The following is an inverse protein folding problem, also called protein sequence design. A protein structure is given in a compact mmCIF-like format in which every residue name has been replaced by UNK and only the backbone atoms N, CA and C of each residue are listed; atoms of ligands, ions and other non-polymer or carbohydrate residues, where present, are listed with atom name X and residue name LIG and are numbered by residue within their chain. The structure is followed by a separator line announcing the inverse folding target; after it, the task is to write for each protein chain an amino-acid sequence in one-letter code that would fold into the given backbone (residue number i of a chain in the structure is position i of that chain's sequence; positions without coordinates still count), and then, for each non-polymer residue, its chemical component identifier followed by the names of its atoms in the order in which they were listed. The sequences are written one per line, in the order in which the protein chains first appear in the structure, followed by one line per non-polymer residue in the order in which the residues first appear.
data_IF_693533547319
#
_entry.id   IF_693533547319
#
_cell.length_a   1.000
_cell.length_b   1.000
_cell.length_c   1.000
_cell.angle_alpha   90.00
_cell.angle_beta   90.00
_cell.angle_gamma   90.00
#
_symmetry.space_group_name_H-M   'P 1'
#
loop_
_entity.id
_entity.type
_entity.pdbx_description
1 polymer ?
#
# COMPACT_ATOMS: atom_id res chain seq x y z
N UNK A 1 12.77 8.62 -12.84
CA UNK A 1 13.76 7.66 -11.74
C UNK A 1 15.01 7.81 -11.37
N UNK A 2 15.02 7.92 -9.92
CA UNK A 2 16.05 8.32 -8.87
C UNK A 2 16.20 7.60 -7.70
N UNK A 3 17.27 8.21 -7.53
CA UNK A 3 17.28 8.49 -5.46
C UNK A 3 17.02 9.57 -5.20
N UNK A 4 16.61 9.98 -4.07
CA UNK A 4 16.59 11.61 -3.48
C UNK A 4 16.40 11.42 -1.72
N UNK A 5 17.84 12.06 -1.61
CA UNK A 5 18.25 12.20 0.13
C UNK A 5 16.17 12.73 0.44
N UNK A 6 15.55 11.63 1.57
CA UNK A 6 14.45 11.90 2.04
C UNK A 6 14.74 11.88 3.97
N UNK A 7 14.31 13.11 4.28
CA UNK A 7 15.33 13.20 5.82
C UNK A 7 16.52 12.62 6.00
N UNK A 8 16.78 10.99 6.64
CA UNK A 8 17.93 9.97 7.25
C UNK A 8 18.40 9.14 6.05
N UNK A 9 17.42 8.91 4.85
CA UNK A 9 17.71 7.81 4.03
C UNK A 9 17.44 8.26 2.85
N UNK A 10 17.94 7.44 1.95
CA UNK A 10 17.85 7.77 0.41
C UNK A 10 16.75 7.09 0.01
N UNK A 11 15.76 7.48 -0.64
CA UNK A 11 14.50 6.56 -1.06
C UNK A 11 14.70 6.70 -2.81
N UNK A 12 14.51 5.28 -2.95
CA UNK A 12 14.24 5.72 -4.52
C UNK A 12 12.71 5.80 -4.91
N UNK A 13 12.47 6.43 -6.26
CA UNK A 13 11.51 6.48 -6.90
C UNK A 13 11.05 6.75 -8.00
N UNK A 14 9.84 6.69 -8.65
CA UNK A 14 9.61 6.43 -9.95
C UNK A 14 8.34 7.86 -10.33
N UNK A 15 8.38 8.24 -11.25
CA UNK A 15 7.51 9.25 -11.48
C UNK A 15 7.12 9.50 -13.44
N UNK A 16 5.72 8.60 -13.24
CA UNK A 16 4.83 8.43 -14.39
C UNK A 16 3.92 9.55 -14.71
N UNK A 17 3.71 9.74 -16.32
CA UNK A 17 2.09 10.69 -16.86
C UNK A 17 2.90 12.08 -16.28
N UNK A 18 1.65 13.21 -16.15
CA UNK A 18 1.47 14.04 -15.81
C UNK A 18 0.08 14.54 -15.32
N UNK A 19 0.12 16.16 -14.84
CA UNK A 19 -1.07 16.76 -13.83
C UNK A 19 -0.92 16.07 -12.63
N UNK A 20 -1.92 16.35 -11.61
CA UNK A 20 -2.19 16.13 -10.31
C UNK A 20 -1.32 14.93 -9.92
N UNK A 21 -0.83 15.31 -8.87
CA UNK A 21 0.10 14.54 -8.24
C UNK A 21 -0.15 13.78 -7.01
N UNK A 22 -0.35 12.05 -7.37
CA UNK A 22 -0.43 10.66 -6.98
C UNK A 22 0.68 10.37 -6.13
N UNK A 23 0.90 10.08 -4.83
CA UNK A 23 1.66 9.28 -4.34
C UNK A 23 1.12 7.89 -4.12
N UNK A 24 1.45 7.33 -4.33
CA UNK A 24 1.11 5.37 -4.08
C UNK A 24 1.97 4.62 -3.42
N UNK A 25 1.42 4.65 -1.97
CA UNK A 25 2.33 3.70 -0.89
C UNK A 25 2.01 2.40 -0.66
N UNK A 26 3.39 1.66 -0.89
CA UNK A 26 3.35 0.09 -0.71
C UNK A 26 3.23 -0.77 0.59
N UNK A 27 2.92 -2.04 0.55
CA UNK A 27 2.65 -2.55 1.56
C UNK A 27 3.86 -3.25 2.11
N UNK A 28 4.09 -4.38 3.31
CA UNK A 28 4.45 -5.05 4.02
C UNK A 28 5.69 -5.42 3.06
N UNK A 29 6.92 -5.49 3.11
CA UNK A 29 8.27 -5.67 2.69
C UNK A 29 8.22 -5.69 1.03
N UNK A 30 7.74 -5.12 0.54
CA UNK A 30 6.90 -5.01 -0.87
C UNK A 30 7.39 -3.44 -1.24
N UNK A 31 8.21 -3.75 -2.47
CA UNK A 31 8.67 -2.48 -2.97
C UNK A 31 7.63 -1.97 -4.21
N UNK A 32 8.29 -0.77 -5.08
CA UNK A 32 7.24 -0.12 -5.96
C UNK A 32 7.64 -0.90 -7.47
N UNK A 33 8.38 -2.39 -7.09
CA UNK A 33 7.85 -3.59 -8.23
C UNK A 33 6.82 -4.16 -7.92
N UNK A 34 6.17 -3.88 -6.95
CA UNK A 34 4.98 -4.96 -6.56
C UNK A 34 3.44 -4.48 -7.78
N UNK A 35 3.44 -3.09 -7.99
CA UNK A 35 2.53 -2.38 -8.68
C UNK A 35 2.51 -2.91 -9.93
N UNK A 36 1.64 -3.37 -10.92
CA UNK A 36 1.67 -4.22 -11.65
C UNK A 36 1.59 -2.74 -13.08
N UNK A 37 2.44 -3.36 -14.42
CA UNK A 37 2.61 -2.11 -15.01
C UNK A 37 1.28 -1.24 -15.93
N UNK A 38 0.65 -2.84 -15.96
CA UNK A 38 -1.35 -1.83 -16.30
C UNK A 38 -1.87 -0.64 -15.65
N UNK A 39 -1.68 -1.09 -14.17
CA UNK A 39 -1.67 -0.37 -13.35
C UNK A 39 -1.27 0.96 -13.31
N UNK A 40 -0.16 1.10 -13.17
CA UNK A 40 0.61 2.62 -13.48
C UNK A 40 0.60 3.25 -14.72
N UNK A 41 0.10 2.64 -15.70
CA UNK A 41 0.13 2.83 -17.60
C UNK A 41 -1.07 3.52 -16.99
N UNK A 42 -2.39 2.62 -16.16
CA UNK A 42 -3.43 3.41 -16.69
C UNK A 42 -3.63 4.72 -15.73
N UNK A 43 -3.43 4.94 -14.68
CA UNK A 43 -3.27 5.66 -13.64
C UNK A 43 -2.15 7.26 -13.87
N UNK A 44 -1.46 6.89 -14.65
CA UNK A 44 -0.33 7.49 -15.36
C UNK A 44 -0.95 8.71 -16.81
N UNK A 45 -2.54 8.06 -17.23
CA UNK A 45 -2.77 8.33 -17.94
C UNK A 45 -3.69 9.91 -17.36
N UNK A 46 -3.93 9.72 -16.13
CA UNK A 46 -4.57 10.54 -15.55
C UNK A 46 -4.18 11.54 -14.09
N UNK A 47 -2.78 10.93 -13.32
CA UNK A 47 -2.43 11.80 -12.64
C UNK A 47 -0.64 11.77 -12.67
N UNK A 48 0.18 12.75 -11.91
CA UNK A 48 1.39 12.38 -12.12
C UNK A 48 1.77 11.31 -10.89
N UNK A 49 1.47 10.26 -11.69
CA UNK A 49 1.91 8.67 -10.74
C UNK A 49 3.24 9.20 -10.23
N UNK A 50 3.25 8.74 -8.84
CA UNK A 50 5.02 8.72 -8.10
C UNK A 50 4.67 7.80 -7.24
N UNK A 51 5.39 6.47 -7.83
CA UNK A 51 5.81 5.48 -6.96
C UNK A 51 7.16 5.37 -6.29
N UNK A 52 7.22 4.73 -5.04
CA UNK A 52 8.69 4.51 -4.11
C UNK A 52 8.88 3.70 -3.43
N UNK A 53 9.71 3.44 -3.12
CA UNK A 53 10.51 2.26 -2.48
C UNK A 53 11.01 2.71 -0.62
N UNK A 54 9.74 2.24 0.18
CA UNK A 54 9.86 2.65 1.59
C UNK A 54 11.14 2.17 1.83
N UNK A 55 11.82 2.91 2.86
CA UNK A 55 13.09 2.52 3.45
C UNK A 55 12.87 0.91 3.50
N UNK A 56 14.06 0.28 4.16
CA UNK A 56 13.46 -1.12 4.32
C UNK A 56 13.69 -2.18 2.55
N UNK A 57 12.91 -1.61 1.56
CA UNK A 57 13.04 -2.56 0.49
C UNK A 57 13.27 -2.09 -0.48
N UNK A 58 13.28 -2.36 -1.55
CA UNK A 58 13.61 -2.08 -3.23
C UNK A 58 15.22 -1.76 -3.19
N UNK A 59 15.26 -0.57 -4.09
CA UNK A 59 16.75 0.14 -4.21
C UNK A 59 16.64 1.25 -2.84
N UNK A 60 15.64 1.62 -1.95
CA UNK A 60 15.62 2.57 -1.34
C UNK A 60 16.61 1.77 0.34
N UNK A 61 17.44 3.15 0.90
CA UNK A 61 18.28 2.88 1.54
C UNK A 61 17.31 1.95 3.12
N UNK A 62 18.11 0.70 3.67
CA UNK A 62 17.95 -0.34 4.63
C UNK A 62 18.35 -0.20 6.15
N UNK A 63 18.46 0.87 6.86
CA UNK A 63 18.97 1.33 7.99
C UNK A 63 18.68 0.47 9.02
N UNK A 64 19.47 -0.09 9.78
CA UNK A 64 19.63 -1.52 10.83
C UNK A 64 19.20 -0.50 12.29
N UNK A 65 18.15 0.10 12.03
CA UNK A 65 16.97 0.75 13.08
C UNK A 65 16.29 -0.13 13.40
N UNK A 66 15.03 0.29 14.58
CA UNK A 66 13.35 -0.28 14.66
C UNK A 66 12.75 1.21 13.39
N UNK A 67 11.71 0.47 13.01
CA UNK A 67 11.31 1.48 11.92
C UNK A 67 9.73 1.59 12.82
N UNK A 68 8.91 2.80 12.57
CA UNK A 68 7.55 2.82 12.92
C UNK A 68 6.45 3.60 11.79
N UNK A 69 5.45 3.20 11.85
CA UNK A 69 4.94 3.79 10.87
C UNK A 69 4.49 5.31 10.89
N UNK A 70 4.98 6.66 11.58
CA UNK A 70 5.20 7.70 11.77
C UNK A 70 7.16 8.23 11.10
N UNK A 71 7.61 6.77 11.55
CA UNK A 71 9.07 7.24 10.40
C UNK A 71 8.80 7.34 8.84
N UNK A 72 7.78 6.11 8.72
CA UNK A 72 6.81 5.87 6.86
C UNK A 72 6.79 7.26 6.80
N UNK A 73 5.69 7.70 7.38
CA UNK A 73 5.14 8.52 7.12
C UNK A 73 5.96 10.05 7.01
N UNK A 74 6.60 10.15 7.57
CA UNK A 74 7.67 11.64 7.64
C UNK A 74 8.46 10.93 6.18
N UNK A 75 8.97 9.75 5.81
CA UNK A 75 9.67 9.62 4.32
C UNK A 75 8.97 10.44 3.50
N UNK A 76 7.77 9.76 3.11
CA UNK A 76 6.49 9.76 2.41
C UNK A 76 6.53 11.87 2.53
N UNK A 77 6.38 12.31 3.29
CA UNK A 77 6.61 13.98 3.33
C UNK A 77 7.88 14.36 2.83
N UNK A 78 9.08 13.58 2.79
CA UNK A 78 10.25 14.04 3.09
C UNK A 78 10.71 14.14 1.46
N UNK A 79 9.94 12.89 0.77
CA UNK A 79 10.04 12.24 -0.55
C UNK A 79 9.26 13.39 -1.38
N UNK A 80 8.01 14.24 -1.23
CA UNK A 80 7.09 15.06 -1.56
C UNK A 80 8.06 16.23 -2.01
N UNK A 81 8.47 16.86 -0.60
CA UNK A 81 9.49 17.76 -0.14
C UNK A 81 10.57 18.22 -0.73
N UNK A 82 11.50 16.69 -1.02
CA UNK A 82 12.53 17.03 -2.15
C UNK A 82 12.17 17.05 -3.41
N UNK A 83 11.07 16.45 -4.19
CA UNK A 83 10.37 16.23 -5.39
C UNK A 83 9.05 18.06 -5.59
N UNK A 84 9.50 18.82 -4.54
CA UNK A 84 8.99 20.08 -4.76
C UNK A 84 7.61 19.95 -4.76
N UNK A 85 6.75 19.36 -4.16
CA UNK A 85 5.33 18.52 -4.21
C UNK A 85 4.86 19.29 -2.82
N UNK A 86 4.00 20.48 -2.84
CA UNK A 86 3.29 20.78 -1.72
C UNK A 86 2.36 20.33 -0.91
N UNK A 87 1.46 19.36 -1.95
CA UNK A 87 0.57 18.83 -1.40
C UNK A 87 -0.03 17.69 -2.83
N UNK A 88 -1.05 16.54 -2.30
CA UNK A 88 -0.93 15.15 -3.07
C UNK A 88 -2.54 14.69 -3.25
N UNK A 89 -2.53 13.76 -4.03
CA UNK A 89 -3.55 12.77 -3.55
C UNK A 89 -2.67 11.61 -2.78
N UNK A 90 -3.15 10.72 -2.06
CA UNK A 90 -2.30 9.12 -1.60
C UNK A 90 -3.14 8.24 -1.87
N UNK A 91 -2.71 7.47 -2.51
CA UNK A 91 -3.14 5.90 -1.98
C UNK A 91 -2.14 5.04 -1.77
N UNK A 92 -2.69 4.17 -0.48
CA UNK A 92 -1.88 3.28 0.15
C UNK A 92 -2.34 2.31 0.22
N UNK A 93 -2.14 1.11 0.27
CA UNK A 93 -2.34 -0.46 0.23
C UNK A 93 -1.71 -1.20 1.24
N UNK A 94 -2.56 -2.03 2.13
CA UNK A 94 -2.01 -2.85 3.16
C UNK A 94 -1.38 -1.76 4.32
N UNK A 95 -0.12 -2.25 4.91
CA UNK A 95 1.19 -1.64 5.57
C UNK A 95 0.76 -0.02 4.90
N UNK A 96 0.87 0.22 3.49
CA UNK A 96 1.09 1.70 2.85
C UNK A 96 -0.34 2.14 3.25
N UNK A 97 -1.69 1.61 3.52
CA UNK A 97 -2.71 2.13 4.27
C UNK A 97 -2.61 2.45 5.62
N UNK A 98 -1.81 2.02 6.26
CA UNK A 98 -1.31 1.97 7.64
C UNK A 98 -0.99 3.05 7.75
N UNK A 99 0.22 3.25 6.95
CA UNK A 99 1.06 5.02 6.70
C UNK A 99 0.65 5.76 6.16
N UNK A 100 -0.25 5.92 5.62
CA UNK A 100 -1.17 7.09 4.73
C UNK A 100 -2.16 7.53 5.75
N UNK A 101 -2.85 6.33 6.59
CA UNK A 101 -3.56 7.12 8.46
C UNK A 101 -2.50 7.82 8.84
N UNK A 102 -1.57 7.13 9.11
CA UNK A 102 -0.49 8.26 9.93
C UNK A 102 -0.63 9.46 9.21
N UNK A 103 0.18 9.68 8.19
CA UNK A 103 -0.05 10.46 7.13
C UNK A 103 -1.26 11.82 7.54
N UNK A 104 -2.10 11.03 7.22
CA UNK A 104 -3.56 11.82 7.04
C UNK A 104 -3.50 12.45 8.62
N UNK A 105 -3.54 11.81 9.76
CA UNK A 105 -3.50 12.53 10.44
C UNK A 105 -2.01 13.54 11.18
N UNK A 106 -0.71 13.32 10.83
CA UNK A 106 0.32 14.19 11.36
C UNK A 106 0.25 14.91 10.36
N UNK A 107 0.10 14.82 8.93
CA UNK A 107 0.18 16.49 8.13
C UNK A 107 -1.05 16.20 6.97
N UNK A 108 -2.19 16.74 7.79
CA UNK A 108 -3.38 16.80 6.99
C UNK A 108 -3.02 17.39 5.84
N UNK A 109 -2.48 19.00 5.98
CA UNK A 109 -2.01 19.85 5.13
C UNK A 109 -1.42 19.55 3.42
N UNK A 110 -1.31 18.27 3.34
CA UNK A 110 -0.08 17.44 2.63
C UNK A 110 -0.98 16.86 1.69
N UNK A 111 -2.13 16.60 1.96
CA UNK A 111 -3.09 15.63 1.40
C UNK A 111 -4.57 16.58 0.86
N UNK A 112 -4.38 15.95 -0.35
CA UNK A 112 -5.48 16.61 -1.43
C UNK A 112 -6.85 15.60 -1.14
N UNK A 113 -6.57 14.31 -1.26
CA UNK A 113 -7.72 13.24 -0.76
C UNK A 113 -6.77 11.92 -0.83
N UNK A 114 -7.51 10.73 0.11
CA UNK A 114 -6.64 9.91 0.68
C UNK A 114 -7.25 8.85 0.13
N UNK A 115 -6.90 7.48 -0.36
CA UNK A 115 -7.37 6.35 -0.58
C UNK A 115 -6.70 5.36 0.57
N UNK A 116 -7.69 4.81 0.82
CA UNK A 116 -7.08 3.43 1.78
C UNK A 116 -7.40 2.37 1.34
N UNK A 117 -6.58 1.77 0.96
CA UNK A 117 -6.99 0.03 0.23
C UNK A 117 -6.29 -1.02 1.18
N UNK A 118 -7.47 -2.43 1.40
CA UNK A 118 -6.98 -3.31 2.00
C UNK A 118 -6.08 -3.39 3.22
N UNK A 119 -6.58 -2.12 4.23
CA UNK A 119 -5.84 -1.75 5.53
C UNK A 119 -6.37 -2.02 6.61
N UNK A 120 -6.09 -1.97 7.99
CA UNK A 120 -7.25 -1.77 8.91
C UNK A 120 -6.65 -0.70 9.91
N UNK A 121 -7.03 -0.61 10.75
CA UNK A 121 -6.47 0.45 11.80
C UNK A 121 -5.95 -0.10 13.00
N UNK A 122 -5.54 -0.95 12.86
CA UNK A 122 -4.77 -1.88 14.17
C UNK A 122 -5.59 -2.08 15.28
N UNK A 123 -4.35 -2.45 16.83
CA UNK A 123 -4.96 -2.66 17.88
C UNK A 123 -6.52 -3.65 17.84
N UNK A 124 -6.94 -3.31 18.96
CA UNK A 124 -8.33 -4.17 19.13
C UNK A 124 -9.20 -4.23 18.69
N UNK A 125 -9.41 -3.67 17.72
CA UNK A 125 -10.47 -3.25 16.64
C UNK A 125 -10.34 -3.83 15.53
N UNK A 126 -8.86 -3.82 15.26
CA UNK A 126 -8.78 -5.12 14.16
C UNK A 126 -9.47 -6.38 13.83
N UNK A 127 -9.98 -6.72 12.83
CA UNK A 127 -10.08 -8.16 12.30
C UNK A 127 -9.33 -8.64 11.91
N UNK A 128 -8.53 -10.12 12.90
CA UNK A 128 -7.46 -10.79 12.43
C UNK A 128 -8.11 -11.77 11.18
N UNK A 129 -6.66 -11.66 10.61
CA UNK A 129 -6.87 -13.12 9.16
C UNK A 129 -7.12 -14.24 9.66
N UNK A 130 -8.36 -15.40 8.81
CA UNK A 130 -8.15 -16.32 9.53
C UNK A 130 -7.04 -17.48 9.64
N UNK A 131 -7.66 -18.05 10.64
CA UNK A 131 -6.06 -19.21 10.97
C UNK A 131 -5.80 -20.19 9.72
N UNK A 132 -5.92 -20.19 8.92
CA UNK A 132 -5.03 -20.36 7.33
C UNK A 132 -4.24 -19.66 6.51
N UNK A 133 -4.63 -18.04 6.75
CA UNK A 133 -3.69 -17.39 6.48
C UNK A 133 -2.73 -16.99 6.86
N UNK A 134 -2.89 -16.76 8.93
CA UNK A 134 -2.23 -16.70 9.32
C UNK A 134 -1.10 -17.73 9.21
N UNK A 135 -1.02 -19.08 9.10
CA UNK A 135 -0.28 -20.33 9.06
C UNK A 135 0.87 -19.57 7.87
N UNK A 136 0.15 -19.54 6.67
CA UNK A 136 1.23 -18.86 5.22
C UNK A 136 1.87 -17.80 5.86
N UNK A 137 0.94 -16.66 6.26
CA UNK A 137 1.75 -15.53 6.72
C UNK A 137 3.16 -15.83 8.02
N UNK A 138 2.91 -16.24 8.91
CA UNK A 138 3.86 -16.98 9.92
C UNK A 138 4.92 -18.35 9.67
N UNK A 139 4.35 -18.87 8.36
CA UNK A 139 5.63 -20.08 8.23
C UNK A 139 7.08 -19.65 7.76
N UNK A 140 7.73 -20.57 8.79
CA UNK A 140 9.57 -19.93 8.53
C UNK A 140 9.32 -20.26 6.98
N UNK A 141 10.49 -19.69 6.87
CA UNK A 141 11.21 -19.60 5.74
C UNK A 141 11.68 -21.03 5.23
N UNK A 142 12.49 -21.51 6.39
CA UNK A 142 13.13 -22.63 6.55
C UNK A 142 14.14 -23.29 5.28
N UNK A 143 14.68 -22.54 4.75
CA UNK A 143 15.48 -22.37 3.76
C UNK A 143 14.82 -22.14 2.09
N UNK A 144 13.75 -22.10 2.08
CA UNK A 144 12.84 -21.76 0.70
C UNK A 144 13.66 -20.16 -0.12
N UNK A 145 13.02 -20.92 -1.28
CA UNK A 145 13.92 -19.38 -1.87
C UNK A 145 13.44 -18.35 -2.52
N UNK A 146 13.50 -17.38 -2.56
CA UNK A 146 12.46 -15.63 -2.41
C UNK A 146 11.48 -15.89 -3.95
N UNK A 147 11.80 -17.01 -4.53
CA UNK A 147 11.03 -17.54 -5.29
C UNK A 147 9.66 -18.24 -4.89
N UNK A 148 10.18 -19.24 -3.91
CA UNK A 148 8.92 -20.29 -3.54
C UNK A 148 8.53 -19.33 -2.28
N UNK A 149 9.19 -18.37 -2.04
CA UNK A 149 8.27 -17.40 -0.69
C UNK A 149 6.82 -16.34 -1.78
N UNK A 150 7.40 -16.11 -2.37
CA UNK A 150 6.26 -14.96 -3.59
C UNK A 150 5.24 -16.29 -3.67
N UNK A 151 5.59 -17.06 -4.14
CA UNK A 151 4.31 -18.28 -4.80
C UNK A 151 3.85 -18.90 -3.64
N UNK A 152 4.19 -18.95 -2.14
CA UNK A 152 3.31 -18.81 -1.18
C UNK A 152 2.70 -17.95 -0.69
N UNK A 153 2.76 -16.57 -1.05
CA UNK A 153 2.31 -15.65 -0.79
C UNK A 153 0.37 -15.26 -2.02
N UNK A 154 0.78 -16.15 -3.21
CA UNK A 154 -0.04 -15.89 -3.56
C UNK A 154 -1.31 -16.29 -2.91
N UNK A 155 -2.03 -17.46 -2.22
CA UNK A 155 -3.15 -17.29 -1.61
C UNK A 155 -3.52 -16.85 -0.65
N UNK A 156 -2.52 -15.09 0.18
CA UNK A 156 -3.05 -14.46 0.67
C UNK A 156 -3.17 -13.34 -0.39
N UNK A 157 -2.93 -13.07 -1.34
CA UNK A 157 -2.61 -11.80 -2.28
C UNK A 157 -4.11 -12.28 -3.03
N UNK A 158 -4.67 -13.36 -3.89
CA UNK A 158 -4.96 -13.47 -4.77
C UNK A 158 -6.21 -14.99 -4.28
N UNK A 159 -7.29 -14.95 -4.76
CA UNK A 159 -8.54 -16.09 -4.96
C UNK A 159 -8.17 -16.75 -5.53
N UNK A 160 -7.87 -18.26 -5.02
CA UNK A 160 -7.40 -19.40 -5.76
C UNK A 160 -7.72 -19.46 -7.24
N UNK A 161 -8.94 -19.17 -7.43
CA UNK A 161 -9.33 -19.56 -9.60
C UNK A 161 -8.58 -17.94 -10.11
N UNK A 162 -8.33 -17.23 -9.32
CA UNK A 162 -7.38 -16.09 -9.82
C UNK A 162 -5.64 -16.66 -10.16
N UNK A 163 -5.18 -17.25 -9.31
CA UNK A 163 -3.99 -17.82 -9.17
C UNK A 163 -4.06 -18.96 -10.38
N UNK A 164 -4.76 -19.85 -10.39
CA UNK A 164 -5.23 -20.91 -11.30
C UNK A 164 -5.04 -20.26 -12.92
N UNK A 165 -5.98 -19.31 -12.84
CA UNK A 165 -6.24 -18.91 -14.48
C UNK A 165 -5.02 -17.83 -14.43
N UNK A 166 -4.16 -17.49 -13.97
CA UNK A 166 -3.41 -15.74 -14.54
C UNK A 166 -1.72 -16.61 -13.76
N UNK A 167 -2.01 -18.08 -13.63
CA UNK A 167 -0.21 -18.16 -13.31
C UNK A 167 0.55 -17.87 -14.41
N UNK A 168 0.70 -18.27 -15.39
CA UNK A 168 1.66 -17.42 -15.96
C UNK A 168 1.85 -16.58 -16.27
N UNK A 169 1.43 -15.67 -16.09
CA UNK A 169 1.52 -14.09 -15.55
C UNK A 169 1.79 -13.59 -14.41
N UNK A 170 1.57 -14.47 -13.48
CA UNK A 170 2.23 -14.00 -11.63
C UNK A 170 3.55 -14.84 -11.64
N UNK A 171 3.78 -16.40 -12.37
CA UNK A 171 5.37 -16.64 -12.51
C UNK A 171 6.54 -15.47 -13.25
N UNK A 172 6.13 -14.72 -14.46
CA UNK A 172 6.53 -13.59 -15.57
C UNK A 172 6.80 -12.57 -14.61
N UNK A 173 5.95 -12.50 -13.67
CA UNK A 173 5.90 -11.41 -12.54
C UNK A 173 7.19 -11.14 -11.48
N UNK A 174 7.94 -12.75 -11.23
CA UNK A 174 8.81 -12.72 -10.20
C UNK A 174 9.86 -12.26 -10.74
N UNK A 175 10.37 -12.44 -11.62
CA UNK A 175 12.28 -11.65 -11.94
C UNK A 175 11.97 -9.80 -11.61
N UNK A 176 11.26 -9.80 -11.59
CA UNK A 176 10.72 -8.17 -11.74
C UNK A 176 10.54 -7.84 -10.19
N UNK A 177 9.82 -8.36 -9.34
CA UNK A 177 9.71 -8.57 -7.77
C UNK A 177 11.36 -8.88 -7.40
N UNK A 178 11.92 -9.86 -8.25
CA UNK A 178 12.92 -10.17 -7.44
C UNK A 178 14.28 -9.46 -8.09
N UNK A 179 14.08 -8.55 -8.85
CA UNK A 179 15.35 -7.62 -9.19
C UNK A 179 15.83 -6.75 -7.43
N UNK A 180 14.86 -6.67 -6.76
CA UNK A 180 15.91 -5.48 -5.47
C UNK A 180 15.57 -6.44 -4.16
N UNK A 181 15.32 -7.61 -3.66
CA UNK A 181 15.14 -8.01 -2.80
C UNK A 181 14.65 -7.80 -1.71
N UNK A 182 13.78 -7.43 -0.53
CA UNK A 182 14.33 -7.50 1.08
C UNK A 182 14.49 -8.01 1.52
N UNK A 183 15.40 -7.41 1.90
CA UNK A 183 15.96 -8.48 3.60
C UNK A 183 15.05 -9.02 4.37
N UNK A 184 15.79 -10.26 4.79
CA UNK A 184 14.62 -10.79 5.98
C UNK A 184 14.97 -9.85 7.63
N UNK A 185 15.52 -9.07 7.75
CA UNK A 185 15.92 -8.07 8.47
C UNK A 185 15.25 -6.64 8.36
N UNK A 186 15.22 -6.75 7.40
CA UNK A 186 13.72 -5.35 6.94
C UNK A 186 12.41 -5.75 7.28
N UNK A 187 12.30 -6.84 6.31
CA UNK A 187 10.92 -7.64 6.25
C UNK A 187 9.89 -7.59 8.07
N UNK A 188 11.20 -8.11 8.77
CA UNK A 188 10.94 -7.96 10.30
C UNK A 188 10.33 -6.85 10.85
N UNK A 189 11.49 -5.75 10.61
CA UNK A 189 11.33 -4.29 10.91
C UNK A 189 9.95 -3.54 10.29
N UNK A 190 9.43 -4.02 9.03
CA UNK A 190 8.29 -3.39 8.57
C UNK A 190 7.24 -3.89 9.36
N UNK A 191 7.30 -5.39 9.67
CA UNK A 191 6.33 -5.94 10.37
C UNK A 191 6.46 -5.53 12.20
N UNK A 192 7.33 -5.44 12.70
CA UNK A 192 7.55 -5.16 14.00
C UNK A 192 6.53 -3.71 14.01
N UNK A 193 7.26 -2.86 13.14
CA UNK A 193 6.49 -1.30 13.02
C UNK A 193 4.87 -1.74 12.53
N UNK A 194 4.22 -3.23 12.24
CA UNK A 194 2.76 -2.63 12.23
C UNK A 194 1.79 -3.00 13.25
N UNK A 195 3.11 -3.74 13.92
CA UNK A 195 2.15 -3.69 15.69
C UNK A 195 1.75 -2.52 16.62
N UNK A 196 2.28 -1.31 16.06
CA UNK A 196 2.55 -0.06 16.73
C UNK A 196 1.03 0.74 16.28
N UNK A 197 0.59 0.39 15.10
CA UNK A 197 -1.10 0.62 14.51
C UNK A 197 -1.70 0.60 15.62
N UNK A 198 -2.62 2.27 15.73
CA UNK A 198 -3.49 2.06 16.85
C UNK A 198 -4.40 3.38 16.32
N UNK A 199 -4.91 3.32 15.33
CA UNK A 199 -5.39 4.74 14.34
C UNK A 199 -6.71 4.93 15.04
N UNK A 200 -7.46 3.30 15.40
CA UNK A 200 -9.10 3.41 15.34
C UNK A 200 -9.60 4.88 16.09
N UNK A 201 -9.24 5.30 17.34
CA UNK A 201 -9.71 6.55 17.76
C UNK A 201 -9.26 7.76 17.54
N UNK A 202 -8.64 7.63 16.52
CA UNK A 202 -8.21 9.24 16.17
C UNK A 202 -8.71 9.22 14.47
N UNK A 203 -9.14 8.35 13.97
CA UNK A 203 -9.80 8.63 12.73
C UNK A 203 -10.47 9.40 12.13
N UNK A 204 -11.43 10.06 13.75
CA UNK A 204 -13.10 10.60 13.69
C UNK A 204 -12.06 11.93 13.09
N UNK A 205 -10.64 12.00 13.45
CA UNK A 205 -9.88 13.45 13.27
C UNK A 205 -9.67 13.70 11.75
N UNK A 206 -9.59 12.66 10.94
CA UNK A 206 -8.98 12.47 9.35
C UNK A 206 -10.38 13.17 9.23
N UNK A 207 -9.84 15.19 8.64
CA UNK A 207 -10.86 16.05 7.66
C UNK A 207 -10.61 15.34 6.07
N UNK A 208 -9.63 14.87 5.75
CA UNK A 208 -9.09 14.96 4.27
C UNK A 208 -10.42 13.85 3.26
N UNK A 209 -10.95 14.59 2.46
CA UNK A 209 -12.20 13.70 1.27
C UNK A 209 -11.02 12.32 1.48
N UNK A 210 -12.00 10.82 2.37
CA UNK A 210 -11.38 9.59 2.08
C UNK A 210 -12.52 8.33 1.04
N UNK A 211 -11.59 7.76 0.53
CA UNK A 211 -12.08 6.30 0.04
C UNK A 211 -11.09 5.43 0.45
N UNK A 212 -12.48 4.62 1.09
CA UNK A 212 -11.91 3.08 1.50
C UNK A 212 -12.17 2.10 0.63
N UNK A 213 -11.45 1.38 0.39
CA UNK A 213 -11.42 0.31 -1.00
C UNK A 213 -10.97 -1.09 -0.39
N UNK A 214 -10.97 -1.83 -0.97
CA UNK A 214 -10.90 -3.80 -0.63
C UNK A 214 -11.36 -4.61 -1.62
N UNK A 215 -10.77 -5.61 -1.91
CA UNK A 215 -11.57 -6.94 -2.51
C UNK A 215 -12.04 -7.47 -1.04
N UNK A 216 -13.44 -7.68 -1.72
CA UNK A 216 -14.38 -8.43 -0.73
C UNK A 216 -14.02 -9.91 -0.06
N UNK A 217 -13.36 -10.38 -0.75
CA UNK A 217 -12.47 -11.88 -0.35
C UNK A 217 -11.16 -12.12 0.09
N UNK A 218 -10.75 -10.39 0.51
CA UNK A 218 -9.65 -10.36 1.41
C UNK A 218 -9.24 -11.04 2.70
N UNK A 219 -8.22 -12.71 2.26
CA UNK A 219 -8.28 -13.44 3.36
C UNK A 219 -7.11 -12.74 4.45
N UNK A 220 -5.81 -11.82 4.29
CA UNK A 220 -5.25 -11.12 4.69
C UNK A 220 -5.39 -10.28 5.37
N UNK A 221 -6.31 -9.17 4.87
CA UNK A 221 -7.14 -8.03 5.94
C UNK A 221 -8.45 -8.42 5.62
N UNK A 222 -9.39 -8.70 6.46
CA UNK A 222 -10.16 -9.32 5.81
C UNK A 222 -11.26 -7.93 6.08
N UNK A 223 -12.01 -7.89 4.48
CA UNK A 223 -13.14 -6.68 4.41
C UNK A 223 -13.22 -5.49 5.34
N UNK A 224 -13.99 -6.61 6.43
CA UNK A 224 -14.53 -5.42 7.59
C UNK A 224 -13.49 -4.93 8.60
N UNK A 225 -12.38 -4.57 8.18
CA UNK A 225 -11.53 -3.64 9.07
C UNK A 225 -11.34 -2.04 7.85
N UNK A 226 -11.78 -2.56 6.37
CA UNK A 226 -11.96 -1.43 5.66
C UNK A 226 -13.22 -0.74 5.92
N UNK A 227 -14.32 -2.08 6.24
CA UNK A 227 -15.65 -1.09 6.41
C UNK A 227 -15.78 -0.23 8.02
N UNK A 228 -14.84 -0.77 9.42
CA UNK A 228 -14.42 0.08 10.63
C UNK A 228 -14.11 1.36 10.28
N UNK A 229 -12.85 0.99 8.88
CA UNK A 229 -12.24 2.67 8.96
C UNK A 229 -13.14 3.54 8.07
N UNK A 230 -14.27 3.12 7.33
CA UNK A 230 -14.92 4.11 6.80
C UNK A 230 -16.08 3.79 7.46
N UNK A 231 -16.50 3.69 8.46
CA UNK A 231 -17.51 3.85 9.57
C UNK A 231 -16.51 5.16 10.79
N UNK A 232 -15.62 5.11 10.54
CA UNK A 232 -14.69 6.08 11.39
C UNK A 232 -14.72 7.50 11.34
N UNK A 233 -14.23 7.24 9.67
CA UNK A 233 -13.81 8.55 9.18
C UNK A 233 -14.95 9.41 8.40
N UNK A 234 -15.56 10.63 9.41
CA UNK A 234 -16.54 11.51 8.91
C UNK A 234 -16.59 11.12 7.06
N UNK A 235 -17.77 11.28 6.35
CA UNK A 235 -17.78 11.41 5.46
C UNK A 235 -16.99 10.50 4.06
N UNK A 236 -16.46 9.18 4.86
CA UNK A 236 -15.94 8.39 3.58
C UNK A 236 -16.73 7.74 3.41
N UNK A 237 -16.12 7.21 2.01
CA UNK A 237 -16.93 6.60 0.96
C UNK A 237 -16.15 4.62 1.05
N UNK A 238 -16.85 4.00 0.97
CA UNK A 238 -16.36 2.79 1.08
C UNK A 238 -16.77 1.63 0.02
N UNK A 239 -16.23 0.81 -0.42
CA UNK A 239 -15.91 0.32 -1.83
C UNK A 239 -15.72 -0.92 -1.55
N UNK A 240 -16.11 -2.17 -1.55
CA UNK A 240 -15.77 -3.61 -2.10
C UNK A 240 -15.83 -4.08 -3.61
N UNK A 241 -14.62 -4.55 -3.59
CA UNK A 241 -14.67 -5.05 -5.30
C UNK A 241 -15.10 -6.75 -5.36
N UNK A 242 -15.77 -7.13 -5.49
CA UNK A 242 -16.65 -8.39 -5.52
C UNK A 242 -15.32 -9.47 -6.35
N UNK A 243 -15.48 -10.73 -5.36
CA UNK A 243 -14.19 -11.41 -5.96
C UNK A 243 -13.01 -11.46 -6.06
N UNK A 244 -12.79 -10.07 -5.63
CA UNK A 244 -11.36 -9.70 -5.49
C UNK A 244 -10.46 -9.96 -3.76
N UNK A 245 -9.38 -10.35 -4.08
CA UNK A 245 -8.50 -10.73 -2.93
C UNK A 245 -7.68 -9.13 -2.41
N UNK A 246 -6.57 -9.63 -1.49
CA UNK A 246 -5.83 -8.75 -0.91
C UNK A 246 -4.99 -7.77 -2.43
N UNK A 247 -5.00 -8.26 -3.48
CA UNK A 247 -4.02 -7.47 -4.12
C UNK A 247 -5.27 -6.81 -5.04
N UNK A 248 -6.46 -6.42 -4.75
CA UNK A 248 -7.71 -6.12 -5.72
C UNK A 248 -7.07 -4.98 -7.08
N UNK A 249 -6.18 -4.00 -6.42
CA UNK A 249 -5.61 -3.17 -7.36
C UNK A 249 -5.00 -3.69 -8.66
N UNK A 250 -4.34 -5.10 -8.40
CA UNK A 250 -3.53 -5.05 -9.81
C UNK A 250 -4.48 -6.63 -9.96
N UNK A 251 -5.35 -7.21 -9.56
CA UNK A 251 -6.09 -8.56 -9.62
C UNK A 251 -7.70 -7.93 -11.02
N UNK A 252 -7.55 -6.54 -10.48
CA UNK A 252 -9.17 -5.65 -10.87
C UNK A 252 -8.98 -4.30 -11.13
N UNK A 253 -8.20 -3.98 -12.24
CA UNK A 253 -7.33 -2.62 -12.50
C UNK A 253 -8.40 -1.85 -13.07
N UNK A 254 -9.37 -2.38 -14.14
CA UNK A 254 -10.63 -1.53 -14.49
C UNK A 254 -11.49 -1.10 -13.37
N UNK A 255 -12.10 -1.89 -12.32
CA UNK A 255 -13.19 -2.00 -11.72
C UNK A 255 -12.39 -0.87 -10.43
N UNK A 256 -10.97 -1.14 -10.18
CA UNK A 256 -10.22 0.13 -8.86
C UNK A 256 -10.34 1.23 -10.01
N UNK A 257 -9.73 1.19 -11.34
CA UNK A 257 -9.95 2.21 -11.86
C UNK A 257 -11.23 3.56 -11.93
N UNK A 258 -12.58 2.70 -11.89
CA UNK A 258 -13.32 3.02 -12.13
C UNK A 258 -14.03 4.11 -10.94
N UNK A 259 -13.54 3.37 -9.68
CA UNK A 259 -13.81 3.87 -8.16
C UNK A 259 -12.95 4.92 -8.20
N UNK A 260 -11.43 4.66 -8.27
CA UNK A 260 -10.74 5.78 -7.80
C UNK A 260 -10.53 7.11 -8.15
N UNK A 261 -10.55 6.39 -10.06
CA UNK A 261 -10.29 8.05 -10.70
C UNK A 261 -11.47 8.91 -10.89
N UNK A 262 -12.51 9.09 -10.72
CA UNK A 262 -13.82 9.87 -10.62
C UNK A 262 -13.33 10.47 -8.97
N UNK A 263 -13.49 9.73 -8.01
CA UNK A 263 -12.96 10.10 -6.57
C UNK A 263 -11.89 10.79 -6.08
N UNK A 264 -10.84 10.80 -6.93
CA UNK A 264 -9.92 11.53 -6.64
C UNK A 264 -10.26 13.18 -7.77
N UNK A 265 -10.72 12.91 -8.57
CA UNK A 265 -10.59 14.25 -9.46
C UNK A 265 -11.97 14.29 -8.70
N UNK A 266 -12.74 14.27 -8.51
CA UNK A 266 -13.85 15.22 -7.44
C UNK A 266 -13.44 16.33 -6.26
N UNK A 267 -11.88 16.29 -6.54
CA UNK A 267 -11.25 17.17 -4.89
C UNK A 267 -10.24 17.12 -5.66
N UNK A 268 -10.15 18.05 -6.85
CA UNK A 268 -9.08 18.89 -7.39
C UNK A 268 -8.28 19.49 -7.01
N UNK A 269 -7.01 19.57 -6.90
CA UNK A 269 -5.96 20.53 -6.05
C UNK A 269 -6.25 22.06 -6.38
N UNK A 270 -6.42 22.96 -5.54
CA UNK A 270 -6.56 24.24 -5.94
C UNK A 270 -5.15 24.77 -5.48
#
# INVERSE_FOLDING_TARGET
MGQVQAGDVKLYFEVHGSGEPLLMIMGLGSSSATWSPVLINELSRHFQTIVYDNRGTGQSDKPAIPYSLEMFAGDAIALLDALKIPRSHVFGVSMGGMIAQELALGHPSRLQSLTLGCTTCGGKHAVPPPPESLKILTAPRDGASDEELIRRSWPLAYPKEYVDFRRAELEAAIPRLLAHPTPASAYKRHLDATYGLKTYDRLPSIKTPTLVITGAGDVLIPARNSEIIAERIPGARYHAIPDAGHAFFNQCPDEFIREFVPFVRSHPLT
#
